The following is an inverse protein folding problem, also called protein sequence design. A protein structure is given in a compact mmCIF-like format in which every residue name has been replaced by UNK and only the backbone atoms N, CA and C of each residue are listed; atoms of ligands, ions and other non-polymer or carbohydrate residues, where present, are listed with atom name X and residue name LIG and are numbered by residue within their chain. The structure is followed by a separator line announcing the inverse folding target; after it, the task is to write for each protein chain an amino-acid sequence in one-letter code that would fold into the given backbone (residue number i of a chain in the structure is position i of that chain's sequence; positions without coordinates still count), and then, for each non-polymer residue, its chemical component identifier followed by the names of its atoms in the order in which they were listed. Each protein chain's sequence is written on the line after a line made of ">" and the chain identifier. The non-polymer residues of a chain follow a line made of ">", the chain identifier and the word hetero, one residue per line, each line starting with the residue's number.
data_IF_435379090999
#
_entry.id   IF_435379090999
#
_cell.length_a   1.000
_cell.length_b   1.000
_cell.length_c   1.000
_cell.angle_alpha   90.00
_cell.angle_beta   90.00
_cell.angle_gamma   90.00
#
_symmetry.space_group_name_H-M   'P 1'
#
loop_
_entity.id
_entity.type
_entity.pdbx_description
1 polymer ?
#
# COMPACT_ATOMS: atom_id res chain seq x y z
N UNK A 1 -26.21 -15.40 -6.62
CA UNK A 1 -25.05 -13.77 -6.12
C UNK A 1 -24.69 -14.08 -4.59
N UNK A 2 -23.38 -14.94 -4.64
CA UNK A 2 -22.80 -15.23 -3.31
C UNK A 2 -22.07 -13.60 -2.85
N UNK A 3 -22.76 -13.53 -1.68
CA UNK A 3 -22.43 -12.18 -1.16
C UNK A 3 -20.98 -12.79 -0.15
N UNK A 4 -19.85 -12.42 -0.68
CA UNK A 4 -18.71 -13.59 -0.08
C UNK A 4 -18.39 -12.16 1.40
N UNK A 5 -18.74 -13.13 2.38
CA UNK A 5 -18.63 -12.77 3.99
C UNK A 5 -17.37 -12.68 4.21
N UNK A 6 -16.61 -11.29 3.74
CA UNK A 6 -15.18 -11.31 4.00
C UNK A 6 -15.20 -11.45 5.45
N UNK A 7 -14.16 -12.29 6.19
CA UNK A 7 -14.14 -12.81 7.84
C UNK A 7 -13.55 -11.12 8.40
N UNK A 8 -14.16 -10.22 9.13
CA UNK A 8 -14.33 -9.17 10.01
C UNK A 8 -12.81 -9.47 11.27
N UNK A 9 -12.24 -11.00 10.80
CA UNK A 9 -11.35 -11.58 11.53
C UNK A 9 -9.95 -10.21 11.48
N UNK A 10 -9.71 -9.67 9.82
CA UNK A 10 -8.52 -8.84 9.55
C UNK A 10 -8.89 -7.66 9.82
N UNK A 11 -10.09 -7.20 10.19
CA UNK A 11 -10.61 -5.87 10.17
C UNK A 11 -10.01 -5.34 11.53
N UNK A 12 -9.00 -4.16 11.75
CA UNK A 12 -8.81 -3.55 13.17
C UNK A 12 -9.20 -1.72 13.00
N UNK A 13 -9.68 -1.14 13.97
CA UNK A 13 -9.07 0.14 13.97
C UNK A 13 -8.44 0.60 15.08
N UNK A 14 -7.82 1.95 14.43
CA UNK A 14 -6.69 2.28 14.84
C UNK A 14 -7.04 4.01 15.15
N UNK A 15 -6.38 4.04 16.11
CA UNK A 15 -6.03 5.68 16.95
C UNK A 15 -4.84 5.87 16.91
N UNK A 16 -4.55 7.69 16.08
CA UNK A 16 -3.51 8.17 16.44
C UNK A 16 -3.76 9.69 16.46
N UNK A 17 -2.92 10.35 16.67
CA UNK A 17 -2.35 11.77 16.45
C UNK A 17 -1.04 12.15 16.08
N UNK A 18 -1.51 12.88 14.61
CA UNK A 18 -0.37 13.61 14.26
C UNK A 18 -0.10 14.85 14.35
N UNK A 19 1.22 15.27 13.81
CA UNK A 19 0.86 16.94 13.96
C UNK A 19 0.96 17.29 12.50
N UNK A 20 -0.05 18.63 11.70
CA UNK A 20 -0.07 18.99 10.72
C UNK A 20 -0.21 20.13 10.24
N UNK A 21 -0.24 20.91 9.48
CA UNK A 21 -0.37 22.37 9.41
C UNK A 21 -0.80 22.57 8.09
N UNK A 22 -1.68 23.66 7.87
CA UNK A 22 -2.31 24.59 6.67
C UNK A 22 -1.30 24.16 5.02
N UNK A 23 -1.83 22.65 5.39
CA UNK A 23 -1.33 22.23 3.70
C UNK A 23 -2.62 21.51 2.99
N UNK A 24 -2.04 20.99 1.81
CA UNK A 24 -2.93 19.92 1.10
C UNK A 24 -2.37 18.85 1.92
N UNK A 25 -3.60 17.55 2.50
CA UNK A 25 -3.05 16.49 3.21
C UNK A 25 -3.24 15.60 1.83
N UNK A 26 -2.97 15.50 1.00
CA UNK A 26 -2.47 14.81 -0.34
C UNK A 26 -2.97 13.62 -0.23
N UNK A 27 -4.87 13.21 -0.20
CA UNK A 27 -5.04 12.15 0.36
C UNK A 27 -6.16 11.98 -1.01
N UNK A 28 -5.93 10.82 -1.55
CA UNK A 28 -7.52 11.00 -2.31
C UNK A 28 -8.57 9.55 -2.14
N UNK A 29 -9.69 9.92 -2.30
CA UNK A 29 -10.79 8.27 -1.86
C UNK A 29 -11.26 7.97 -3.00
N UNK A 30 -11.81 6.93 -2.88
CA UNK A 30 -12.53 5.86 -4.33
C UNK A 30 -14.13 6.79 -3.68
N UNK A 31 -14.57 6.89 -5.15
CA UNK A 31 -15.59 7.41 -5.27
C UNK A 31 -16.81 6.90 -4.64
N UNK A 32 -17.69 7.23 -4.29
CA UNK A 32 -19.25 6.77 -3.36
C UNK A 32 -18.82 5.71 -2.36
N UNK A 33 -17.19 5.63 -1.67
CA UNK A 33 -16.90 4.88 -0.10
C UNK A 33 -17.51 5.68 0.94
N UNK A 34 -18.33 5.39 1.60
CA UNK A 34 -18.74 5.41 2.78
C UNK A 34 -18.74 5.05 4.49
N UNK A 35 -17.76 4.91 5.21
CA UNK A 35 -16.90 6.14 5.40
C UNK A 35 -15.69 6.32 4.03
N UNK A 36 -15.43 7.11 3.47
CA UNK A 36 -14.24 7.72 3.23
C UNK A 36 -12.91 6.74 3.04
N UNK A 37 -12.69 5.67 1.83
CA UNK A 37 -11.47 5.20 1.87
C UNK A 37 -10.75 5.83 0.84
N UNK A 38 -9.61 5.75 1.60
CA UNK A 38 -8.27 6.17 0.50
C UNK A 38 -7.86 5.15 -0.65
N UNK A 39 -7.95 6.00 -1.66
CA UNK A 39 -7.18 5.46 -3.17
C UNK A 39 -5.83 5.19 -3.50
N UNK A 40 -5.38 7.04 -2.71
CA UNK A 40 -4.04 7.29 -2.77
C UNK A 40 -3.76 8.25 -1.88
N UNK A 41 -2.14 8.06 -1.62
CA UNK A 41 -1.58 8.87 -0.92
C UNK A 41 -0.34 9.37 -1.13
N UNK A 42 0.29 10.78 -1.68
CA UNK A 42 1.20 11.61 -1.94
C UNK A 42 2.43 11.89 -1.23
N UNK A 43 3.16 11.37 -1.73
CA UNK A 43 4.83 11.06 -0.89
C UNK A 43 4.60 12.63 0.28
N UNK A 44 4.30 13.40 -0.15
CA UNK A 44 4.25 14.65 0.69
C UNK A 44 3.45 14.88 1.75
N UNK A 45 2.04 14.15 2.22
CA UNK A 45 1.15 13.85 3.02
C UNK A 45 1.74 13.63 4.14
N UNK A 46 1.45 14.46 5.55
CA UNK A 46 1.94 14.03 6.46
C UNK A 46 1.26 12.89 6.92
N UNK A 47 0.21 12.28 6.34
CA UNK A 47 -0.15 11.02 7.01
C UNK A 47 0.99 9.64 5.86
N UNK A 48 2.20 10.03 4.99
CA UNK A 48 2.49 9.59 4.36
C UNK A 48 3.54 8.29 5.38
N UNK A 49 3.12 6.89 4.96
CA UNK A 49 3.55 5.80 5.99
C UNK A 49 2.88 5.66 6.93
N UNK A 50 2.01 6.23 7.48
CA UNK A 50 1.13 6.04 8.83
C UNK A 50 -0.11 5.57 7.99
N UNK A 51 -1.35 6.08 7.04
CA UNK A 51 -2.06 5.41 6.32
C UNK A 51 -1.36 5.09 5.30
N UNK A 52 -2.31 3.66 4.81
CA UNK A 52 -2.33 3.12 3.91
C UNK A 52 -3.44 3.22 2.86
N UNK A 53 -3.24 3.38 1.34
CA UNK A 53 -4.18 2.42 0.59
C UNK A 53 -5.27 1.74 0.66
N UNK A 54 -6.69 2.21 1.02
CA UNK A 54 -7.69 0.72 1.49
C UNK A 54 -7.65 1.18 2.87
N UNK A 55 -7.48 1.84 3.58
CA UNK A 55 -7.96 2.17 4.90
C UNK A 55 -9.15 3.63 4.70
N UNK A 56 -10.37 2.93 5.37
CA UNK A 56 -11.23 3.82 5.73
C UNK A 56 -11.48 4.84 6.87
N UNK A 57 -11.14 6.16 6.61
CA UNK A 57 -11.20 7.19 7.58
C UNK A 57 -12.73 7.48 8.28
N UNK A 58 -12.59 6.53 9.93
CA UNK A 58 -14.07 6.90 10.39
C UNK A 58 -13.72 8.77 11.15
N UNK A 59 -13.12 9.34 11.92
CA UNK A 59 -12.85 9.98 12.64
C UNK A 59 -11.98 11.41 12.52
N UNK A 60 -11.91 12.34 12.65
CA UNK A 60 -10.86 13.04 12.56
C UNK A 60 -11.20 14.18 13.63
N UNK A 61 -10.59 14.45 14.86
CA UNK A 61 -11.24 14.76 15.91
C UNK A 61 -11.95 14.52 16.73
N UNK A 62 -12.97 15.24 16.58
CA UNK A 62 -13.91 15.01 17.47
C UNK A 62 -15.37 14.59 16.30
N UNK A 63 -14.82 14.83 14.77
CA UNK A 63 -16.13 14.53 13.80
C UNK A 63 -16.14 13.31 13.39
N UNK A 64 -17.02 12.36 12.78
CA UNK A 64 -17.40 11.45 12.52
C UNK A 64 -17.46 11.57 10.53
N UNK A 65 -16.67 11.06 10.15
CA UNK A 65 -16.23 11.28 8.43
C UNK A 65 -17.35 10.00 7.94
N UNK A 66 -17.91 10.50 6.87
CA UNK A 66 -18.63 9.80 5.99
C UNK A 66 -18.47 10.20 4.44
N UNK A 67 -17.91 11.36 4.23
CA UNK A 67 -17.17 11.52 2.79
C UNK A 67 -15.96 11.80 2.39
N UNK A 68 -15.39 12.35 1.14
CA UNK A 68 -14.00 12.34 1.05
C UNK A 68 -14.60 14.40 1.56
N UNK A 69 -15.85 14.32 1.30
CA UNK A 69 -15.88 16.39 1.78
C UNK A 69 -15.94 16.33 3.25
N UNK A 70 -16.83 15.80 4.23
CA UNK A 70 -16.24 15.72 5.38
C UNK A 70 -14.76 16.01 6.26
N UNK A 71 -14.27 14.71 5.25
CA UNK A 71 -12.53 14.61 5.68
C UNK A 71 -11.97 16.17 5.43
N UNK A 72 -12.42 16.61 4.20
CA UNK A 72 -11.80 18.47 3.57
C UNK A 72 -12.22 18.82 4.57
N UNK A 73 -13.05 19.30 4.88
CA UNK A 73 -13.47 20.09 5.62
C UNK A 73 -13.20 19.70 7.22
N UNK A 74 -13.40 18.66 7.51
CA UNK A 74 -12.49 18.51 9.26
C UNK A 74 -10.69 18.98 8.93
N UNK A 75 -10.24 19.22 8.13
CA UNK A 75 -8.51 19.13 7.85
C UNK A 75 -8.53 20.26 7.40
N UNK A 76 -9.29 21.34 6.96
CA UNK A 76 -8.73 22.53 6.53
C UNK A 76 -8.77 23.34 7.81
N UNK A 77 -7.21 23.59 7.64
CA UNK A 77 -6.58 24.85 8.80
C UNK A 77 -6.06 25.73 8.34
N UNK A 78 -6.85 26.94 7.85
CA UNK A 78 -6.07 27.89 7.93
C UNK A 78 -5.24 28.57 8.47
N UNK A 79 -3.80 28.78 7.86
CA UNK A 79 -2.63 30.55 8.40
C UNK A 79 -2.32 29.51 9.77
N UNK A 80 -2.23 28.51 9.95
CA UNK A 80 -2.32 27.79 11.49
C UNK A 80 -0.74 26.89 11.57
N UNK A 81 0.54 27.73 12.95
CA UNK A 81 1.21 26.49 13.26
C UNK A 81 0.84 25.19 13.72
N UNK A 82 1.66 24.45 13.41
CA UNK A 82 1.62 22.68 13.65
C UNK A 82 0.65 22.70 14.57
N UNK A 83 -0.42 21.39 14.94
CA UNK A 83 -1.38 21.27 15.64
C UNK A 83 -1.39 19.92 15.43
N UNK A 84 -2.05 19.11 16.21
CA UNK A 84 -2.20 17.76 16.82
C UNK A 84 -3.19 17.73 16.41
N UNK A 85 -3.77 16.52 15.43
CA UNK A 85 -4.84 15.84 14.69
C UNK A 85 -5.17 15.10 15.09
N UNK A 86 -6.01 14.54 15.55
CA UNK A 86 -6.67 13.41 15.78
C UNK A 86 -7.42 12.35 15.00
N UNK A 87 -7.00 11.21 14.75
CA UNK A 87 -7.46 10.12 13.82
C UNK A 87 -7.95 9.13 14.42
N UNK A 88 -9.32 8.31 14.00
CA UNK A 88 -9.13 6.98 14.00
C UNK A 88 -9.38 6.86 12.51
N UNK A 89 -9.08 5.39 12.31
CA UNK A 89 -9.40 4.64 10.88
C UNK A 89 -9.51 3.11 11.23
N UNK A 90 -9.98 2.62 9.70
CA UNK A 90 -9.95 1.27 9.86
C UNK A 90 -9.46 1.02 9.04
N UNK A 91 -8.70 -0.37 9.29
CA UNK A 91 -7.85 -0.96 8.20
C UNK A 91 -8.01 -2.84 8.41
N UNK A 92 -8.03 -3.03 6.54
CA UNK A 92 -8.01 -4.56 6.49
C UNK A 92 -6.84 -5.12 6.67
N UNK A 93 -5.96 -5.95 7.06
CA UNK A 93 -5.15 -6.43 7.37
C UNK A 93 -4.94 -7.86 6.13
N UNK A 94 -6.19 -8.12 5.71
CA UNK A 94 -6.44 -9.26 5.00
C UNK A 94 -5.33 -9.10 3.87
N UNK A 95 -5.13 -7.76 3.21
CA UNK A 95 -4.42 -7.61 2.03
C UNK A 95 -3.04 -6.75 2.56
N UNK A 96 -2.11 -7.73 2.60
CA UNK A 96 -0.57 -7.81 3.06
C UNK A 96 0.48 -8.28 2.10
N UNK A 97 1.58 -7.91 2.66
CA UNK A 97 2.93 -8.17 2.15
C UNK A 97 3.27 -9.20 3.65
N UNK A 98 3.79 -10.62 3.05
CA UNK A 98 4.75 -11.33 4.06
C UNK A 98 5.65 -11.93 3.52
N UNK A 99 6.62 -11.91 4.05
CA UNK A 99 8.41 -12.57 4.36
C UNK A 99 7.77 -14.19 4.52
N UNK A 100 8.40 -14.94 3.12
CA UNK A 100 8.32 -16.07 3.44
C UNK A 100 9.76 -17.03 4.12
N UNK A 101 10.30 -16.41 3.26
CA UNK A 101 12.07 -16.81 3.66
C UNK A 101 12.93 -16.01 2.56
N UNK A 102 13.95 -15.56 3.38
CA UNK A 102 14.90 -14.36 3.11
C UNK A 102 16.18 -15.82 2.72
N UNK A 103 17.26 -15.87 2.02
CA UNK A 103 17.74 -16.69 1.63
C UNK A 103 18.96 -15.57 1.04
N UNK A 104 20.27 -15.99 1.55
CA UNK A 104 21.71 -15.43 0.80
C UNK A 104 21.88 -15.80 -0.11
N UNK A 105 22.65 -15.42 -1.56
CA UNK A 105 23.19 -16.11 -2.36
C UNK A 105 25.05 -16.35 -2.06
N UNK A 106 25.17 -17.55 -1.65
CA UNK A 106 26.40 -18.16 -1.30
C UNK A 106 27.09 -17.80 -2.01
N UNK A 107 27.05 -17.68 -3.86
CA UNK A 107 28.18 -16.97 -4.67
C UNK A 107 27.88 -16.00 -4.95
N UNK A 108 27.27 -14.83 -4.61
CA UNK A 108 27.28 -13.18 -4.92
C UNK A 108 26.35 -12.96 -3.34
N UNK A 109 27.24 -12.94 -2.38
CA UNK A 109 26.70 -12.39 -1.05
C UNK A 109 26.10 -11.18 -0.97
N UNK A 110 26.49 -10.19 -1.82
CA UNK A 110 25.95 -8.75 -2.17
C UNK A 110 24.69 -9.33 -2.77
N UNK A 111 23.63 -10.23 -2.87
CA UNK A 111 22.63 -10.98 -3.25
C UNK A 111 21.65 -11.73 -2.12
N UNK A 112 20.51 -11.21 -2.07
CA UNK A 112 19.88 -12.24 -1.51
C UNK A 112 18.34 -12.50 -2.17
N UNK A 113 18.18 -13.54 -1.91
CA UNK A 113 16.58 -14.00 -2.31
C UNK A 113 15.65 -13.98 -1.58
N UNK A 114 14.53 -13.20 -1.31
CA UNK A 114 13.37 -13.02 -0.24
C UNK A 114 12.31 -13.23 -1.53
N UNK A 115 11.34 -14.70 -0.33
CA UNK A 115 10.17 -15.13 -1.44
C UNK A 115 9.09 -14.48 -0.53
N UNK A 116 8.45 -13.85 -1.21
CA UNK A 116 7.09 -12.76 -0.92
C UNK A 116 5.91 -13.83 -0.93
N UNK A 117 4.96 -13.88 0.02
CA UNK A 117 3.56 -13.78 -0.16
C UNK A 117 2.67 -12.99 -0.34
N UNK A 118 2.20 -12.73 -1.48
CA UNK A 118 1.15 -11.41 -1.47
C UNK A 118 -0.28 -11.49 -1.23
N UNK A 119 -0.93 -10.80 -1.11
CA UNK A 119 -2.48 -10.52 -0.77
C UNK A 119 -3.28 -9.24 -1.37
N UNK A 120 -3.32 -9.34 -2.52
CA UNK A 120 -4.27 -7.83 -2.96
C UNK A 120 -5.85 -8.24 -3.20
N UNK A 121 -6.38 -7.05 -3.99
CA UNK A 121 -7.33 -6.69 -4.43
C UNK A 121 -7.18 -5.92 -5.90
N UNK A 122 -8.51 -6.16 -6.48
CA UNK A 122 -8.28 -5.69 -8.46
C UNK A 122 -8.49 -4.10 -7.92
N UNK A 123 -9.57 -3.61 -6.91
CA UNK A 123 -9.85 -2.68 -6.48
C UNK A 123 -8.48 -1.68 -5.58
N UNK A 124 -7.48 -2.38 -5.30
CA UNK A 124 -6.05 -2.02 -4.43
C UNK A 124 -5.16 -2.96 -5.09
N UNK A 125 -4.40 -2.45 -6.53
CA UNK A 125 -3.64 -2.85 -6.83
C UNK A 125 -2.91 -3.57 -5.86
N UNK A 126 -1.22 -4.47 -6.41
CA UNK A 126 -0.13 -4.17 -5.62
C UNK A 126 1.16 -3.08 -5.71
N UNK A 127 0.91 -2.10 -6.56
CA UNK A 127 1.41 -1.21 -7.08
C UNK A 127 2.76 -1.09 -7.81
N UNK A 128 3.20 -2.52 -8.39
CA UNK A 128 4.58 -2.40 -8.69
C UNK A 128 4.51 -2.16 -10.66
N UNK A 129 5.27 -1.82 -11.09
CA UNK A 129 5.18 -2.07 -12.78
C UNK A 129 6.86 -2.14 -12.72
N UNK A 130 6.91 -3.41 -13.36
CA UNK A 130 8.13 -4.43 -14.15
C UNK A 130 8.42 -3.79 -15.61
N UNK A 131 9.86 -4.01 -15.70
CA UNK A 131 10.32 -3.90 -17.30
C UNK A 131 11.16 -4.92 -17.48
N UNK A 132 11.73 -5.19 -18.77
CA UNK A 132 12.54 -5.79 -19.27
C UNK A 132 13.65 -5.63 -19.35
N UNK A 133 14.72 -5.90 -18.69
CA UNK A 133 16.38 -5.18 -18.95
C UNK A 133 17.06 -6.53 -19.25
N UNK A 134 17.41 -7.08 -20.46
CA UNK A 134 18.10 -7.70 -21.24
C UNK A 134 17.41 -9.55 -20.42
N UNK A 135 18.22 -10.27 -19.38
CA UNK A 135 17.22 -11.78 -19.72
C UNK A 135 16.22 -11.34 -18.50
N UNK A 136 16.21 -10.49 -17.74
CA UNK A 136 15.94 -10.14 -16.36
C UNK A 136 14.90 -9.09 -16.41
N UNK A 137 13.75 -9.50 -15.71
CA UNK A 137 12.05 -8.78 -15.73
C UNK A 137 12.54 -8.04 -13.83
N UNK A 138 12.73 -6.46 -14.62
CA UNK A 138 13.01 -5.73 -13.14
C UNK A 138 12.01 -4.64 -12.81
N UNK A 139 11.99 -4.51 -11.53
CA UNK A 139 10.86 -3.50 -10.62
C UNK A 139 11.53 -1.88 -11.26
N UNK A 140 10.75 -1.32 -12.29
CA UNK A 140 11.34 -0.18 -12.97
C UNK A 140 10.29 0.87 -11.65
N UNK A 141 9.68 0.80 -11.34
CA UNK A 141 9.08 1.57 -10.15
C UNK A 141 8.15 0.94 -9.15
N UNK A 142 7.85 1.63 -8.20
CA UNK A 142 7.06 1.31 -7.50
C UNK A 142 5.94 2.76 -6.72
N UNK A 143 4.37 2.69 -7.05
CA UNK A 143 3.61 3.27 -6.68
C UNK A 143 3.90 3.56 -5.19
N UNK A 144 3.85 4.82 -4.50
CA UNK A 144 4.46 5.79 -3.46
C UNK A 144 2.94 4.58 -2.34
N UNK A 145 3.10 4.44 -1.53
CA UNK A 145 2.28 3.77 -0.44
C UNK A 145 1.94 2.45 -0.78
N UNK A 146 1.94 1.96 -1.47
CA UNK A 146 0.69 0.91 -2.08
C UNK A 146 1.96 0.04 -1.34
N UNK A 147 0.86 -1.32 -1.21
CA UNK A 147 1.32 -2.83 -0.77
C UNK A 147 2.66 -3.30 -0.70
N UNK A 148 3.28 -3.06 -2.16
CA UNK A 148 4.74 -3.27 -2.44
C UNK A 148 5.99 -2.70 -1.96
N UNK A 149 5.51 -1.15 -1.48
CA UNK A 149 6.38 -0.22 -1.18
C UNK A 149 7.22 -0.51 0.33
N UNK A 150 6.90 -1.30 0.86
CA UNK A 150 7.03 -1.61 2.03
C UNK A 150 8.44 -2.90 2.02
N UNK A 151 8.61 -3.48 1.06
CA UNK A 151 9.24 -4.48 0.80
C UNK A 151 9.91 -4.80 -0.58
N UNK A 152 9.14 -4.08 -1.64
CA UNK A 152 10.23 -3.99 -2.84
C UNK A 152 10.76 -2.66 -3.54
N UNK A 153 11.83 -2.76 -3.82
CA UNK A 153 12.49 -1.60 -4.42
C UNK A 153 12.80 -1.07 -5.85
N UNK A 154 12.38 -0.07 -6.46
CA UNK A 154 13.06 -0.12 -7.72
C UNK A 154 14.39 -0.70 -8.11
N UNK A 155 14.73 -1.46 -8.59
CA UNK A 155 15.88 -2.29 -9.23
C UNK A 155 15.59 -3.99 -9.05
N UNK A 156 15.04 -4.28 -8.12
CA UNK A 156 14.72 -5.40 -7.44
C UNK A 156 14.23 -6.61 -8.75
N UNK A 157 15.33 -7.22 -8.39
CA UNK A 157 14.78 -8.28 -10.13
C UNK A 157 13.37 -9.61 -9.93
N UNK A 158 12.12 -9.69 -10.46
CA UNK A 158 11.68 -10.17 -9.88
C UNK A 158 12.13 -11.73 -11.16
N UNK A 159 11.78 -12.82 -10.23
CA UNK A 159 12.55 -14.21 -10.79
C UNK A 159 11.56 -15.30 -11.29
N UNK A 160 10.22 -15.41 -10.05
CA UNK A 160 9.27 -16.01 -10.07
C UNK A 160 8.00 -15.45 -9.67
N UNK A 161 6.92 -16.35 -10.07
CA UNK A 161 5.64 -16.01 -9.69
C UNK A 161 4.63 -17.42 -9.85
N UNK A 162 4.25 -17.40 -8.61
CA UNK A 162 3.77 -18.86 -7.90
C UNK A 162 3.82 -20.33 -8.96
N UNK A 163 5.68 -19.92 -8.53
CA UNK A 163 6.63 -21.17 -8.70
C UNK A 163 6.47 -21.23 -10.36
N UNK A 164 6.61 -20.14 -11.02
CA UNK A 164 6.29 -20.28 -12.63
C UNK A 164 7.60 -19.07 -12.60
N UNK A 165 8.77 -19.54 -13.16
CA UNK A 165 10.02 -18.85 -13.47
C UNK A 165 9.60 -17.86 -14.35
N UNK A 166 9.74 -16.39 -14.38
CA UNK A 166 9.51 -14.87 -15.18
C UNK A 166 10.78 -15.02 -16.38
N UNK A 167 10.74 -15.71 -17.52
CA UNK A 167 11.80 -15.71 -18.29
C UNK A 167 11.80 -15.10 -19.18
N UNK A 168 10.60 -14.33 -20.19
CA UNK A 168 10.75 -13.62 -20.94
C UNK A 168 9.24 -12.91 -21.04
N UNK A 169 8.48 -13.24 -20.34
CA UNK A 169 6.93 -12.87 -20.67
C UNK A 169 5.95 -12.03 -19.13
N UNK A 170 5.61 -10.42 -19.47
CA UNK A 170 5.30 -9.90 -18.77
C UNK A 170 3.92 -10.11 -18.60
N UNK A 171 3.57 -10.87 -19.16
CA UNK A 171 1.83 -10.81 -18.98
C UNK A 171 1.19 -11.93 -18.17
N UNK A 172 2.28 -12.83 -18.16
CA UNK A 172 2.25 -14.19 -16.90
C UNK A 172 2.49 -13.39 -15.27
N UNK A 173 2.75 -11.77 -14.80
CA UNK A 173 3.08 -11.56 -13.61
C UNK A 173 1.52 -10.74 -13.51
N UNK A 174 0.64 -11.13 -14.02
CA UNK A 174 -0.55 -10.43 -13.80
C UNK A 174 -1.71 -10.98 -12.31
N UNK A 175 -0.93 -12.04 -12.04
CA UNK A 175 -1.92 -12.58 -11.16
C UNK A 175 -1.49 -13.62 -9.92
N UNK A 176 -1.78 -12.99 -8.92
CA UNK A 176 -0.57 -13.51 -8.01
C UNK A 176 0.68 -13.47 -8.07
N UNK A 177 1.14 -13.11 -6.87
CA UNK A 177 2.99 -12.38 -7.30
C UNK A 177 3.01 -13.24 -5.90
N UNK A 178 4.20 -14.09 -6.31
CA UNK A 178 5.31 -14.88 -5.40
C UNK A 178 6.62 -13.90 -5.59
N UNK A 179 7.12 -12.89 -5.21
CA UNK A 179 8.52 -12.13 -5.61
C UNK A 179 9.48 -13.11 -4.54
N UNK A 180 10.42 -13.10 -5.67
CA UNK A 180 11.71 -13.45 -5.02
C UNK A 180 12.62 -12.49 -5.65
N UNK A 181 12.39 -11.37 -4.43
CA UNK A 181 13.87 -10.07 -4.92
C UNK A 181 15.43 -10.37 -4.57
N UNK A 182 15.66 -10.03 -5.64
CA UNK A 182 17.45 -9.48 -5.29
C UNK A 182 18.01 -8.22 -4.85
N UNK A 183 17.80 -8.37 -3.53
CA UNK A 183 18.81 -7.33 -2.76
C UNK A 183 20.53 -7.49 -2.89
#
# INVERSE_FOLDING_TARGET
>A
MAEKRGSKKYIHEHEDTIEIQDSDMGLTFFSGSSPPRIQKIDIFSYFFGWLFPGDWILQIDKRAINSAEDFTAATQYSGAEPKPLFIRFRRDDYFRMINLKVTQIRRNPSHNFIQLQIRWREDLPIGITVEKKGSNIIVSHIEPSSVAAQYILPGDILRDVNGKEVKDDVSGAKKVLFLQVIL
#
